data_IF_214937596304
#
_entry.id   IF_214937596304
#
_cell.length_a   1.000
_cell.length_b   1.000
_cell.length_c   1.000
_cell.angle_alpha   90.00
_cell.angle_beta   90.00
_cell.angle_gamma   90.00
#
_symmetry.space_group_name_H-M   'P 1'
#
loop_
_entity.id
_entity.type
_entity.pdbx_description
1 polymer ?
#
# COMPACT_ATOMS: atom_id res chain seq x y z
N UNK A 1 5.85 -24.89 -14.10
CA UNK A 1 5.90 -24.30 -12.70
C UNK A 1 4.89 -23.40 -13.27
N UNK A 2 3.48 -23.61 -12.21
CA UNK A 2 2.69 -22.36 -12.17
C UNK A 2 2.83 -21.26 -11.23
N UNK A 3 3.45 -19.92 -11.98
CA UNK A 3 3.80 -19.12 -11.24
C UNK A 3 2.02 -17.84 -11.02
N UNK A 4 1.95 -18.35 -10.02
CA UNK A 4 0.45 -17.59 -9.07
C UNK A 4 0.69 -16.04 -8.80
N UNK A 5 0.17 -15.56 -9.70
CA UNK A 5 0.13 -14.26 -9.73
C UNK A 5 -0.84 -13.11 -9.31
N UNK A 6 -1.76 -14.23 -7.96
CA UNK A 6 -2.84 -13.96 -7.41
C UNK A 6 -2.31 -13.07 -5.93
N UNK A 7 -1.13 -13.07 -5.59
CA UNK A 7 -0.40 -11.93 -4.24
C UNK A 7 -0.13 -10.95 -5.03
N UNK A 8 0.39 -10.92 -6.23
CA UNK A 8 0.99 -9.35 -7.15
C UNK A 8 -0.30 -8.67 -7.43
N UNK A 9 -1.40 -9.84 -8.03
CA UNK A 9 -2.02 -8.87 -8.47
C UNK A 9 -3.33 -8.17 -7.28
N UNK A 10 -3.38 -8.78 -6.46
CA UNK A 10 -3.85 -7.69 -4.76
C UNK A 10 -3.34 -7.06 -4.16
N UNK A 11 -1.85 -7.23 -4.47
CA UNK A 11 -1.13 -5.82 -4.13
C UNK A 11 -1.46 -4.87 -4.82
N UNK A 12 -1.35 -4.71 -6.29
CA UNK A 12 -1.67 -3.89 -7.44
C UNK A 12 -3.10 -3.72 -7.02
N UNK A 13 -4.19 -4.06 -7.17
CA UNK A 13 -5.29 -3.63 -6.93
C UNK A 13 -5.66 -2.69 -5.72
N UNK A 14 -4.94 -3.36 -4.33
CA UNK A 14 -4.69 -2.27 -3.39
C UNK A 14 -4.09 -0.52 -3.55
N UNK A 15 -2.81 -1.10 -4.30
CA UNK A 15 -2.23 0.28 -4.88
C UNK A 15 -3.11 0.95 -5.79
N UNK A 16 -4.31 0.35 -6.67
CA UNK A 16 -4.56 1.33 -7.92
C UNK A 16 -6.06 1.74 -6.53
N UNK A 17 -6.48 1.33 -5.50
CA UNK A 17 -7.78 1.57 -4.85
C UNK A 17 -7.04 3.07 -4.29
N UNK A 18 -5.94 2.76 -3.10
CA UNK A 18 -5.08 3.96 -2.55
C UNK A 18 -4.88 5.26 -3.80
N UNK A 19 -4.64 4.79 -5.12
CA UNK A 19 -4.25 5.97 -5.78
C UNK A 19 -5.53 6.70 -6.02
N UNK A 20 -7.06 6.16 -5.83
CA UNK A 20 -7.93 6.42 -6.05
C UNK A 20 -8.21 7.45 -5.32
N UNK A 21 -8.54 6.88 -4.03
CA UNK A 21 -8.97 7.67 -2.75
C UNK A 21 -8.00 8.97 -2.55
N UNK A 22 -6.59 8.98 -3.42
CA UNK A 22 -6.02 10.45 -3.39
C UNK A 22 -6.39 11.24 -3.93
N UNK A 23 -7.31 11.23 -5.00
CA UNK A 23 -7.34 12.48 -5.37
C UNK A 23 -6.51 13.85 -5.75
N UNK A 24 -5.44 12.85 -6.12
CA UNK A 24 -3.88 14.35 -6.33
C UNK A 24 -3.30 14.78 -4.95
N UNK A 25 -3.22 13.31 -4.39
CA UNK A 25 -1.69 13.85 -3.11
C UNK A 25 -0.62 14.56 -4.16
N UNK A 26 -0.37 15.70 -3.30
CA UNK A 26 0.59 16.51 -3.97
C UNK A 26 2.05 15.64 -4.00
N UNK A 27 2.11 14.89 -2.74
CA UNK A 27 3.21 14.30 -2.21
C UNK A 27 3.73 12.87 -2.56
N UNK A 28 3.88 12.37 -3.43
CA UNK A 28 4.43 10.97 -3.85
C UNK A 28 4.92 9.98 -2.44
N UNK A 29 5.52 10.67 -1.09
CA UNK A 29 6.15 10.03 -0.18
C UNK A 29 5.22 9.93 0.59
N UNK A 30 4.15 10.33 0.64
CA UNK A 30 2.99 10.57 1.61
C UNK A 30 2.46 9.00 1.18
N UNK A 31 2.28 9.22 0.27
CA UNK A 31 1.33 8.03 -0.48
C UNK A 31 2.12 6.81 -0.47
N UNK A 32 3.37 6.66 0.01
CA UNK A 32 4.05 5.50 -0.31
C UNK A 32 3.62 5.12 1.15
N UNK A 33 3.82 6.23 2.51
CA UNK A 33 3.77 6.02 3.85
C UNK A 33 2.63 5.22 4.05
N UNK A 34 1.26 5.95 3.15
CA UNK A 34 0.35 5.16 3.15
C UNK A 34 -0.60 4.07 3.04
N UNK A 35 0.45 3.54 1.71
CA UNK A 35 1.01 2.27 1.39
C UNK A 35 1.73 1.07 2.21
N UNK A 36 2.47 1.59 3.03
CA UNK A 36 2.76 0.46 4.26
C UNK A 36 2.09 0.81 5.34
N UNK A 37 1.39 1.87 5.53
CA UNK A 37 0.19 1.64 6.63
C UNK A 37 -0.63 0.45 6.48
N UNK A 38 -1.13 0.60 5.52
CA UNK A 38 -2.27 -0.10 4.77
C UNK A 38 -1.74 -1.47 4.59
N UNK A 39 -0.73 -1.94 3.93
CA UNK A 39 0.42 -3.08 3.73
C UNK A 39 0.92 -3.93 5.15
N UNK A 40 0.44 -3.06 6.28
CA UNK A 40 0.85 -3.52 7.67
C UNK A 40 2.28 -3.11 8.33
N UNK A 41 3.07 -2.87 7.17
CA UNK A 41 4.77 -2.19 7.57
C UNK A 41 4.58 -1.49 8.19
N UNK A 42 3.79 -0.17 8.25
CA UNK A 42 4.11 0.50 9.45
C UNK A 42 2.50 0.73 10.27
N UNK A 43 2.38 -0.88 11.08
CA UNK A 43 1.77 -1.21 12.24
C UNK A 43 1.94 0.04 13.40
N UNK A 44 1.24 0.62 14.30
CA UNK A 44 2.04 1.62 15.62
C UNK A 44 2.07 0.31 16.51
N UNK A 45 1.75 -0.76 16.49
CA UNK A 45 2.01 -2.20 17.46
C UNK A 45 3.13 -1.84 17.48
N UNK A 46 4.00 -2.04 16.07
CA UNK A 46 5.15 -2.34 15.94
C UNK A 46 6.53 -1.92 16.56
N UNK A 47 6.37 -0.50 16.57
CA UNK A 47 6.69 0.99 16.64
C UNK A 47 6.50 1.07 17.48
N UNK A 48 6.25 0.96 19.06
CA UNK A 48 6.32 1.91 20.28
C UNK A 48 6.99 3.53 20.12
N UNK A 49 6.61 4.22 20.02
CA UNK A 49 7.36 5.88 20.13
C UNK A 49 7.63 5.66 22.20
#
# INVERSE_FOLDING_TARGET
KKISSAISEGINNKIKRLKRMAYGYKDADYFRLKIHQHCGLLNPRRYPQ
#
